data_IF_552828357794
#
_entry.id   IF_552828357794
#
_cell.length_a   1.000
_cell.length_b   1.000
_cell.length_c   1.000
_cell.angle_alpha   90.00
_cell.angle_beta   90.00
_cell.angle_gamma   90.00
#
_symmetry.space_group_name_H-M   'P 1'
#
loop_
_entity.id
_entity.type
_entity.pdbx_description
1 polymer ?
#
# COMPACT_ATOMS: atom_id res chain seq x y z
N UNK A 1 54.62 17.36 9.91
CA UNK A 1 54.75 15.82 9.20
C UNK A 1 55.20 16.31 8.25
N UNK A 2 54.95 17.57 7.21
CA UNK A 2 55.65 18.04 6.03
C UNK A 2 56.74 18.53 6.18
N UNK A 3 57.22 19.03 7.05
CA UNK A 3 59.08 18.90 7.11
C UNK A 3 59.81 17.70 7.40
N UNK A 4 59.43 16.64 8.28
CA UNK A 4 60.15 15.40 8.04
C UNK A 4 60.01 15.12 6.67
N UNK A 5 59.04 14.92 6.42
CA UNK A 5 59.04 14.29 4.83
C UNK A 5 60.00 14.98 3.57
N UNK A 6 60.42 16.60 4.02
CA UNK A 6 61.43 17.27 3.74
C UNK A 6 62.61 17.15 3.87
N UNK A 7 62.70 16.67 5.00
CA UNK A 7 64.47 15.96 5.14
C UNK A 7 64.74 15.01 5.09
N UNK A 8 63.47 13.71 4.78
CA UNK A 8 64.23 12.75 4.55
C UNK A 8 64.18 12.73 3.11
N UNK A 9 63.23 13.49 1.87
CA UNK A 9 63.01 13.33 0.87
C UNK A 9 64.82 14.27 0.43
N UNK A 10 65.23 15.07 1.01
CA UNK A 10 66.62 15.68 0.88
C UNK A 10 67.84 14.73 1.37
N UNK A 11 67.69 13.93 1.98
CA UNK A 11 68.60 12.81 2.94
C UNK A 11 68.50 11.33 1.77
N UNK A 12 67.30 11.19 1.11
CA UNK A 12 67.36 10.07 0.06
C UNK A 12 68.00 10.82 -1.46
N UNK A 13 67.71 11.74 -1.70
CA UNK A 13 68.36 12.35 -2.49
C UNK A 13 69.94 13.22 -2.88
N UNK A 14 70.69 12.90 -1.03
CA UNK A 14 72.06 13.22 -0.80
C UNK A 14 73.24 11.83 -1.56
N UNK A 15 73.91 12.25 -2.49
CA UNK A 15 74.52 11.62 -3.51
C UNK A 15 74.94 10.20 -2.59
N UNK A 16 75.56 10.34 -1.28
CA UNK A 16 76.22 9.59 -0.36
C UNK A 16 75.68 8.53 0.17
N UNK A 17 73.79 8.41 0.09
CA UNK A 17 73.20 7.85 0.91
C UNK A 17 72.94 6.96 -0.67
N UNK A 18 72.50 7.09 -1.41
CA UNK A 18 72.40 6.47 -2.84
C UNK A 18 73.21 5.35 -3.14
N UNK A 19 74.73 6.24 -3.37
CA UNK A 19 76.19 5.11 -3.16
C UNK A 19 76.46 4.15 -2.30
N UNK A 20 75.79 4.69 -0.81
CA UNK A 20 75.69 3.36 0.28
C UNK A 20 74.90 1.80 0.10
N UNK A 21 73.81 2.56 -0.61
CA UNK A 21 72.71 1.74 -0.40
C UNK A 21 72.70 0.86 -1.97
N UNK A 22 73.71 1.54 -3.20
CA UNK A 22 73.78 0.77 -4.24
C UNK A 22 75.19 -0.01 -3.67
N UNK A 23 76.00 0.23 -2.91
CA UNK A 23 77.03 -0.95 -2.61
C UNK A 23 76.42 -2.09 -1.37
N UNK A 24 75.38 -2.09 -1.09
CA UNK A 24 74.47 -2.43 -0.37
C UNK A 24 73.67 -3.84 -1.07
N UNK A 25 73.09 -3.42 -2.02
CA UNK A 25 72.49 -4.05 -2.53
C UNK A 25 72.65 -4.77 -4.06
N UNK A 26 74.24 -4.27 -4.49
CA UNK A 26 74.87 -4.64 -5.62
C UNK A 26 74.00 -4.41 -6.85
N UNK A 27 73.57 -3.58 -6.80
CA UNK A 27 72.73 -2.77 -8.24
C UNK A 27 73.92 -1.22 -8.65
N UNK A 28 73.71 -0.81 -9.79
CA UNK A 28 74.51 -0.42 -10.54
C UNK A 28 73.53 0.78 -10.43
N UNK A 29 74.09 2.13 -9.94
CA UNK A 29 73.16 3.60 -9.59
C UNK A 29 72.78 3.52 -11.09
N UNK A 30 72.79 3.26 -12.07
CA UNK A 30 72.41 3.43 -13.57
C UNK A 30 70.95 2.92 -13.70
N UNK A 31 71.02 1.72 -13.16
CA UNK A 31 69.60 0.59 -13.09
C UNK A 31 68.40 1.89 -12.09
N UNK A 32 68.80 2.36 -11.65
CA UNK A 32 68.02 3.37 -10.62
C UNK A 32 67.35 4.57 -11.15
N UNK A 33 67.54 4.82 -12.53
CA UNK A 33 67.60 5.97 -13.74
C UNK A 33 66.99 6.00 -14.72
N UNK A 34 66.83 4.69 -14.56
CA UNK A 34 66.02 4.35 -16.29
C UNK A 34 64.97 4.50 -16.37
N UNK A 35 64.15 5.49 -16.87
CA UNK A 35 62.49 5.19 -17.08
C UNK A 35 62.09 4.03 -17.00
N UNK A 36 60.83 4.00 -16.30
CA UNK A 36 59.88 2.75 -16.40
C UNK A 36 60.07 2.09 -17.44
N UNK A 37 60.22 0.83 -17.54
CA UNK A 37 60.06 0.23 -19.24
C UNK A 37 58.39 0.29 -19.48
N UNK A 38 58.13 0.69 -20.82
CA UNK A 38 56.70 1.27 -20.72
C UNK A 38 56.13 -0.08 -20.48
N UNK A 39 55.09 -0.10 -19.76
CA UNK A 39 54.19 -1.11 -19.34
C UNK A 39 53.45 -1.18 -20.24
N UNK A 40 53.46 -2.89 -20.95
CA UNK A 40 52.79 -3.66 -22.35
C UNK A 40 51.50 -3.42 -21.76
N UNK A 41 50.47 -2.87 -22.35
CA UNK A 41 49.19 -2.48 -22.40
C UNK A 41 48.38 -3.14 -21.56
N UNK A 42 48.84 -4.72 -21.95
CA UNK A 42 48.37 -6.03 -21.74
C UNK A 42 48.51 -6.42 -19.85
N UNK A 43 49.03 -5.83 -19.69
CA UNK A 43 49.30 -6.05 -17.67
C UNK A 43 48.64 -4.59 -17.27
N UNK A 44 47.73 -4.02 -17.94
CA UNK A 44 46.36 -3.32 -16.89
C UNK A 44 45.47 -4.01 -17.24
N UNK A 45 45.22 -4.96 -18.57
CA UNK A 45 44.34 -5.64 -18.68
C UNK A 45 43.95 -6.64 -18.06
N UNK A 46 44.88 -7.73 -17.19
CA UNK A 46 44.74 -8.91 -16.32
C UNK A 46 43.96 -9.12 -15.42
N UNK A 47 43.64 -7.56 -14.63
CA UNK A 47 43.15 -7.35 -13.41
C UNK A 47 41.66 -7.07 -13.46
N UNK A 48 41.09 -6.54 -14.88
CA UNK A 48 40.22 -6.55 -15.40
C UNK A 48 39.52 -7.69 -15.96
N UNK A 49 40.39 -8.81 -16.50
CA UNK A 49 39.97 -9.56 -17.35
C UNK A 49 39.51 -10.57 -15.89
N UNK A 50 40.14 -10.60 -15.10
CA UNK A 50 39.88 -11.32 -13.78
C UNK A 50 39.08 -11.01 -12.77
N UNK A 51 38.73 -9.90 -12.84
CA UNK A 51 37.47 -9.12 -12.33
C UNK A 51 36.18 -9.79 -13.12
N UNK A 52 36.72 -9.18 -14.45
CA UNK A 52 35.03 -9.71 -15.18
C UNK A 52 35.00 -11.72 -15.65
N UNK A 53 35.78 -12.72 -15.24
CA UNK A 53 35.85 -13.92 -15.24
C UNK A 53 34.98 -14.31 -13.47
N UNK A 54 35.84 -13.49 -12.73
CA UNK A 54 35.00 -13.64 -11.51
C UNK A 54 33.50 -13.48 -11.15
N UNK A 55 33.21 -11.91 -11.71
CA UNK A 55 31.70 -11.96 -12.35
C UNK A 55 30.82 -12.63 -12.41
N UNK A 56 31.44 -13.71 -13.96
CA UNK A 56 30.89 -14.31 -14.75
C UNK A 56 31.09 -15.94 -13.99
N UNK A 57 31.78 -16.30 -13.32
CA UNK A 57 31.87 -17.84 -12.51
C UNK A 57 31.09 -17.46 -11.46
N UNK A 58 30.30 -16.10 -10.62
CA UNK A 58 29.62 -15.92 -9.98
C UNK A 58 28.29 -15.86 -10.60
N UNK A 59 27.98 -15.30 -11.33
CA UNK A 59 26.36 -15.17 -11.88
C UNK A 59 26.37 -16.60 -12.79
N UNK A 60 26.95 -17.36 -13.50
CA UNK A 60 26.64 -19.47 -13.48
C UNK A 60 26.63 -19.93 -12.36
N UNK A 61 27.56 -19.81 -10.99
CA UNK A 61 27.56 -20.30 -10.10
C UNK A 61 25.83 -20.26 -9.47
N UNK A 62 25.40 -18.69 -9.36
CA UNK A 62 23.91 -18.57 -8.76
C UNK A 62 22.76 -18.76 -9.94
N UNK A 63 23.38 -18.65 -10.94
CA UNK A 63 22.30 -19.69 -12.25
C UNK A 63 21.70 -20.72 -11.99
N UNK A 64 22.94 -21.83 -11.85
CA UNK A 64 23.44 -23.05 -11.30
C UNK A 64 22.14 -23.51 -9.91
N UNK A 65 23.06 -23.19 -8.98
CA UNK A 65 22.27 -23.00 -8.13
C UNK A 65 20.58 -22.73 -7.49
N UNK A 66 19.79 -21.67 -8.33
CA UNK A 66 18.27 -21.12 -8.64
C UNK A 66 17.80 -22.83 -9.51
N UNK A 67 18.46 -22.91 -10.53
CA UNK A 67 17.98 -24.62 -11.64
C UNK A 67 18.13 -25.83 -10.51
N UNK A 68 18.92 -25.94 -9.95
CA UNK A 68 19.14 -26.40 -8.40
C UNK A 68 17.95 -26.74 -7.61
N UNK A 69 17.62 -25.60 -7.08
CA UNK A 69 16.64 -24.90 -6.12
C UNK A 69 15.20 -25.57 -6.46
N UNK A 70 14.99 -25.02 -8.33
CA UNK A 70 13.91 -25.27 -8.98
C UNK A 70 13.47 -27.11 -9.02
N UNK A 71 14.78 -27.71 -9.49
CA UNK A 71 14.82 -28.85 -9.54
C UNK A 71 14.42 -29.85 -8.37
N UNK A 72 14.93 -29.72 -7.36
CA UNK A 72 14.85 -29.85 -6.21
C UNK A 72 13.39 -29.74 -5.13
N UNK A 73 12.72 -28.85 -5.30
CA UNK A 73 11.69 -28.39 -5.55
C UNK A 73 10.36 -29.40 -6.43
N UNK A 74 10.73 -29.35 -7.53
CA UNK A 74 10.13 -30.13 -8.55
C UNK A 74 9.73 -31.90 -8.15
N UNK A 75 10.96 -31.81 -7.28
CA UNK A 75 11.24 -33.26 -7.07
C UNK A 75 10.45 -33.60 -5.76
N UNK A 76 10.22 -32.55 -4.83
CA UNK A 76 9.94 -32.42 -3.49
C UNK A 76 8.27 -32.59 -3.71
N UNK A 77 8.02 -31.74 -4.56
CA UNK A 77 6.72 -30.85 -4.28
C UNK A 77 5.57 -32.31 -5.52
N UNK A 78 5.64 -33.31 -6.15
CA UNK A 78 5.70 -34.00 -7.39
C UNK A 78 5.57 -33.11 -8.51
N UNK A 79 6.02 -33.30 -9.82
CA UNK A 79 5.34 -32.41 -10.77
C UNK A 79 3.74 -31.85 -10.58
N UNK A 80 3.12 -32.88 -11.13
CA UNK A 80 1.60 -32.45 -10.77
C UNK A 80 1.58 -30.83 -9.74
N UNK A 81 1.76 -31.45 -8.75
CA UNK A 81 1.67 -30.33 -7.54
C UNK A 81 2.43 -28.79 -7.67
N UNK A 82 3.83 -28.93 -8.41
CA UNK A 82 4.41 -28.31 -8.86
C UNK A 82 3.79 -27.23 -9.91
N UNK A 83 3.37 -27.75 -10.53
CA UNK A 83 2.67 -26.94 -11.77
C UNK A 83 1.09 -26.54 -11.73
N UNK A 84 0.15 -27.35 -10.98
CA UNK A 84 -1.26 -27.42 -11.03
C UNK A 84 -1.69 -26.72 -9.31
N UNK A 85 0.02 -26.69 -8.59
CA UNK A 85 -0.56 -26.32 -6.74
C UNK A 85 -1.11 -24.94 -6.45
N UNK A 86 -1.14 -24.72 -5.27
CA UNK A 86 -1.69 -23.27 -5.12
C UNK A 86 -0.63 -21.94 -5.33
N UNK A 87 0.77 -22.57 -5.28
CA UNK A 87 1.94 -22.10 -5.61
C UNK A 87 2.33 -21.80 -6.75
N UNK A 88 1.67 -22.16 -8.12
CA UNK A 88 1.97 -22.24 -9.60
C UNK A 88 2.00 -20.85 -10.34
N UNK A 89 1.39 -19.76 -10.02
CA UNK A 89 2.46 -18.48 -10.08
C UNK A 89 3.40 -18.27 -9.31
N UNK A 90 3.94 -18.63 -8.45
CA UNK A 90 5.39 -18.49 -8.13
C UNK A 90 6.47 -19.57 -8.83
N UNK A 91 5.80 -20.49 -8.76
CA UNK A 91 7.15 -21.69 -9.58
C UNK A 91 7.11 -21.46 -10.50
N UNK A 92 6.24 -21.23 -11.60
CA UNK A 92 6.32 -19.92 -13.40
C UNK A 92 7.32 -19.03 -13.33
N UNK A 93 6.70 -18.38 -12.05
CA UNK A 93 7.50 -16.90 -11.51
C UNK A 93 9.42 -17.28 -11.86
N UNK A 94 9.65 -18.11 -10.74
CA UNK A 94 10.87 -18.69 -10.59
C UNK A 94 11.75 -19.02 -11.81
N UNK A 95 10.94 -20.14 -12.85
CA UNK A 95 11.15 -20.46 -13.74
C UNK A 95 11.66 -19.84 -15.00
N UNK A 96 10.83 -18.56 -15.04
CA UNK A 96 10.72 -17.39 -16.09
C UNK A 96 12.19 -16.58 -15.91
N UNK A 97 12.06 -16.46 -14.52
CA UNK A 97 13.91 -15.78 -13.84
C UNK A 97 15.02 -16.66 -13.52
N UNK A 98 15.18 -17.85 -13.85
CA UNK A 98 15.95 -18.36 -14.21
C UNK A 98 16.57 -18.29 -15.74
N UNK A 99 15.84 -18.52 -16.32
CA UNK A 99 15.26 -19.16 -17.77
C UNK A 99 15.93 -17.23 -18.58
N UNK A 100 15.69 -16.27 -18.19
CA UNK A 100 16.29 -15.19 -18.10
C UNK A 100 17.56 -14.85 -17.63
N UNK A 101 17.63 -15.77 -16.74
CA UNK A 101 19.32 -15.18 -16.19
C UNK A 101 19.80 -16.36 -16.93
N UNK A 102 20.06 -17.35 -17.52
CA UNK A 102 20.34 -18.30 -18.53
C UNK A 102 20.35 -17.44 -19.67
N UNK A 103 19.69 -17.12 -20.39
CA UNK A 103 19.73 -16.11 -21.90
C UNK A 103 20.54 -15.07 -21.45
N UNK A 104 20.75 -14.51 -20.65
CA UNK A 104 21.55 -13.51 -20.39
C UNK A 104 22.86 -13.74 -20.48
N UNK A 105 23.49 -14.88 -19.63
CA UNK A 105 24.67 -15.62 -19.79
C UNK A 105 24.89 -16.45 -21.12
N UNK A 106 23.85 -16.53 -21.94
CA UNK A 106 23.95 -17.33 -23.36
C UNK A 106 24.41 -15.99 -24.19
N UNK A 107 23.46 -15.31 -23.87
CA UNK A 107 23.73 -13.88 -25.13
C UNK A 107 25.20 -13.15 -24.55
N UNK A 108 25.76 -13.00 -23.62
CA UNK A 108 26.75 -12.78 -22.39
C UNK A 108 28.03 -13.20 -23.46
N UNK A 109 27.97 -14.52 -23.59
CA UNK A 109 28.94 -16.03 -24.53
C UNK A 109 28.97 -15.49 -25.65
N UNK A 110 27.75 -15.70 -26.31
CA UNK A 110 27.33 -15.57 -27.94
C UNK A 110 27.85 -14.13 -28.44
N UNK A 111 28.20 -12.80 -27.97
CA UNK A 111 28.33 -11.45 -28.44
C UNK A 111 29.88 -11.61 -28.15
N UNK A 112 30.77 -11.87 -29.13
CA UNK A 112 31.98 -12.05 -29.14
C UNK A 112 32.46 -10.50 -29.62
N UNK A 113 32.11 -9.38 -28.78
CA UNK A 113 32.47 -8.51 -29.39
C UNK A 113 31.81 -7.43 -30.53
N UNK A 114 31.19 -7.98 -31.28
CA UNK A 114 30.09 -7.69 -32.10
C UNK A 114 28.40 -7.51 -31.91
N UNK A 115 28.20 -6.96 -30.99
CA UNK A 115 26.50 -6.88 -30.71
C UNK A 115 26.08 -5.19 -31.86
N UNK A 116 25.11 -5.42 -32.54
CA UNK A 116 24.48 -4.53 -33.17
C UNK A 116 23.55 -3.78 -31.93
N UNK A 117 23.27 -2.48 -32.83
CA UNK A 117 22.86 -1.34 -31.55
C UNK A 117 21.41 -2.04 -30.60
N UNK A 118 20.84 -2.61 -32.12
CA UNK A 118 19.63 -3.25 -30.92
C UNK A 118 19.60 -4.66 -30.17
N UNK A 119 21.28 -5.32 -30.40
CA UNK A 119 21.30 -6.33 -29.78
C UNK A 119 22.11 -5.49 -27.97
N UNK A 120 22.21 -4.50 -28.34
CA UNK A 120 22.85 -3.90 -27.44
C UNK A 120 21.71 -3.00 -26.51
N UNK A 121 20.98 -2.55 -26.85
CA UNK A 121 19.53 -2.40 -26.20
C UNK A 121 18.36 -3.41 -25.89
N UNK A 122 18.52 -4.31 -26.07
CA UNK A 122 17.91 -5.76 -25.78
C UNK A 122 18.86 -6.39 -24.45
N UNK A 123 20.15 -6.30 -24.21
CA UNK A 123 21.27 -6.72 -23.21
C UNK A 123 20.77 -5.87 -22.32
N UNK A 124 20.45 -4.13 -22.38
CA UNK A 124 20.13 -3.74 -20.99
C UNK A 124 18.58 -3.74 -20.87
N UNK A 125 17.88 -3.94 -21.33
CA UNK A 125 16.82 -4.16 -20.89
C UNK A 125 16.94 -5.85 -20.15
N UNK A 126 17.71 -7.00 -20.53
CA UNK A 126 17.74 -8.57 -20.11
C UNK A 126 18.52 -8.06 -19.03
N UNK A 127 19.50 -7.22 -18.50
CA UNK A 127 19.82 -6.48 -17.41
C UNK A 127 18.85 -6.65 -16.07
N UNK A 128 18.19 -5.11 -16.58
CA UNK A 128 17.07 -4.77 -15.61
C UNK A 128 16.27 -5.80 -15.30
N UNK A 129 15.62 -7.01 -15.95
CA UNK A 129 14.95 -8.46 -15.42
C UNK A 129 15.32 -8.53 -14.20
N UNK A 130 16.78 -8.69 -13.92
CA UNK A 130 17.69 -9.34 -13.05
C UNK A 130 16.60 -8.31 -11.69
N UNK A 131 16.67 -7.06 -11.52
CA UNK A 131 16.22 -6.58 -10.75
C UNK A 131 14.54 -7.23 -10.47
N UNK A 132 13.96 -7.66 -11.18
CA UNK A 132 12.46 -7.97 -10.47
C UNK A 132 12.42 -8.92 -9.91
N UNK A 133 14.23 -9.79 -9.82
CA UNK A 133 14.61 -11.10 -8.19
C UNK A 133 14.52 -10.74 -7.36
N UNK A 134 14.52 -8.88 -7.03
CA UNK A 134 13.50 -8.33 -5.80
C UNK A 134 12.29 -8.96 -5.22
N UNK A 135 11.57 -9.95 -6.22
CA UNK A 135 9.51 -9.84 -6.09
C UNK A 135 9.83 -10.94 -5.16
N UNK A 136 11.39 -11.82 -5.42
CA UNK A 136 11.15 -13.22 -4.28
C UNK A 136 11.06 -12.41 -2.61
N UNK A 137 11.81 -11.43 -2.10
CA UNK A 137 11.70 -10.80 -1.13
C UNK A 137 10.27 -10.89 -0.78
N UNK A 138 9.46 -10.33 -1.62
CA UNK A 138 7.52 -10.97 -0.67
C UNK A 138 7.21 -11.97 -0.72
N UNK A 139 8.17 -13.17 -0.75
CA UNK A 139 7.98 -14.25 -0.08
C UNK A 139 8.43 -14.63 0.89
N UNK A 140 9.50 -13.97 1.24
CA UNK A 140 9.89 -13.60 3.01
C UNK A 140 8.50 -13.61 4.21
N UNK A 141 8.34 -14.89 5.01
CA UNK A 141 7.52 -14.71 5.76
C UNK A 141 7.30 -13.44 6.96
N UNK A 142 8.49 -12.40 6.52
CA UNK A 142 8.64 -11.22 7.19
C UNK A 142 7.79 -10.03 6.51
N UNK A 143 7.09 -10.42 5.27
CA UNK A 143 6.48 -9.06 4.39
C UNK A 143 5.33 -9.62 4.42
N UNK A 144 4.33 -10.20 4.95
CA UNK A 144 3.15 -10.35 5.01
C UNK A 144 2.03 -9.31 5.20
N UNK A 145 2.85 -8.50 5.49
CA UNK A 145 1.67 -6.67 5.59
C UNK A 145 1.99 -6.18 4.25
N UNK A 146 3.19 -5.97 3.65
CA UNK A 146 3.74 -5.64 2.72
C UNK A 146 2.98 -6.61 1.11
N UNK A 147 2.97 -7.97 1.23
CA UNK A 147 1.66 -9.08 0.59
C UNK A 147 0.74 -8.48 0.54
N UNK A 148 -0.22 -8.32 1.88
CA UNK A 148 -1.94 -7.92 2.15
C UNK A 148 -2.02 -6.85 1.57
N UNK A 149 -0.83 -5.37 1.56
CA UNK A 149 -1.06 -3.83 0.58
C UNK A 149 -1.04 -4.43 -0.73
N UNK A 150 -0.17 -5.34 -1.24
CA UNK A 150 -0.17 -5.76 -3.20
C UNK A 150 -1.51 -6.24 -3.18
N UNK A 151 -1.86 -7.18 -2.40
CA UNK A 151 -3.08 -7.80 -2.62
C UNK A 151 -4.87 -6.87 -2.45
N UNK A 152 -4.04 -5.90 -1.72
CA UNK A 152 -5.17 -4.52 -2.02
C UNK A 152 -4.88 -3.84 -3.03
N UNK A 153 -3.83 -3.52 -3.61
CA UNK A 153 -3.28 -2.96 -4.85
C UNK A 153 -4.41 -3.85 -5.97
N UNK A 154 -4.09 -4.65 -6.03
CA UNK A 154 -4.46 -5.64 -7.39
C UNK A 154 -6.33 -5.93 -7.04
N UNK A 155 -6.88 -5.90 -5.93
CA UNK A 155 -7.61 -6.03 -5.74
C UNK A 155 -8.83 -4.61 -6.30
N UNK A 156 -7.76 -3.84 -6.02
CA UNK A 156 -8.01 -2.21 -7.05
C UNK A 156 -7.96 -1.70 -8.06
N UNK A 157 -7.16 -3.08 -9.08
CA UNK A 157 -6.68 -2.78 -10.63
C UNK A 157 -7.91 -2.55 -11.45
N UNK A 158 -9.04 -3.21 -10.88
CA UNK A 158 -10.31 -3.45 -12.06
C UNK A 158 -11.17 -1.83 -12.03
N UNK A 159 -10.86 -0.93 -10.53
CA UNK A 159 -11.56 0.44 -10.36
C UNK A 159 -10.82 1.52 -10.54
N UNK A 160 -9.64 1.24 -10.93
CA UNK A 160 -8.29 2.10 -11.18
C UNK A 160 -8.30 1.71 -13.18
N UNK A 161 -8.61 0.73 -13.84
CA UNK A 161 -8.74 0.10 -14.99
C UNK A 161 -9.80 1.04 -15.82
N UNK A 162 -10.82 0.73 -15.59
CA UNK A 162 -11.81 1.62 -15.50
C UNK A 162 -12.22 3.08 -15.29
N UNK A 163 -10.98 3.45 -14.13
CA UNK A 163 -11.21 5.55 -14.26
C UNK A 163 -10.03 5.55 -15.37
N UNK A 164 -9.24 5.13 -15.58
CA UNK A 164 -7.89 5.17 -16.67
C UNK A 164 -8.92 4.90 -18.19
N UNK A 165 -9.43 3.72 -17.87
CA UNK A 165 -10.18 3.67 -19.23
C UNK A 165 -11.39 5.26 -19.59
N UNK A 166 -11.80 5.52 -18.22
CA UNK A 166 -12.46 6.69 -18.69
C UNK A 166 -12.22 8.19 -18.86
N UNK A 167 -11.19 8.07 -18.63
CA UNK A 167 -9.75 9.34 -18.37
C UNK A 167 -9.14 9.21 -20.03
N UNK A 168 -9.23 8.04 -20.57
CA UNK A 168 -8.47 8.17 -22.05
C UNK A 168 -9.60 8.19 -22.83
N UNK A 169 -11.01 7.76 -22.84
CA UNK A 169 -12.28 8.71 -23.80
C UNK A 169 -12.86 9.94 -23.46
N UNK A 170 -12.52 10.49 -22.28
CA UNK A 170 -12.21 11.90 -22.23
C UNK A 170 -11.25 12.35 -23.38
N UNK A 171 -10.02 12.32 -23.11
CA UNK A 171 -9.09 12.70 -23.60
C UNK A 171 -8.87 12.34 -24.88
N UNK A 172 -9.45 10.90 -25.36
CA UNK A 172 -9.66 10.55 -26.97
C UNK A 172 -10.40 11.96 -28.05
N UNK A 173 -11.77 12.58 -26.91
CA UNK A 173 -12.17 13.16 -27.64
C UNK A 173 -11.94 14.56 -27.87
N UNK A 174 -11.66 15.42 -26.72
CA UNK A 174 -10.73 16.63 -26.49
C UNK A 174 -9.67 16.60 -27.79
N UNK A 175 -8.65 15.43 -27.58
CA UNK A 175 -7.58 15.82 -28.26
C UNK A 175 -8.48 15.31 -29.87
N UNK A 176 -9.01 14.81 -30.15
CA UNK A 176 -9.38 14.68 -32.01
C UNK A 176 -10.07 15.80 -31.96
N UNK A 177 -10.47 16.42 -31.09
CA UNK A 177 -11.60 17.64 -31.55
C UNK A 177 -10.17 18.55 -31.73
N UNK A 178 -9.46 18.91 -30.91
CA UNK A 178 -8.09 19.66 -30.90
C UNK A 178 -7.07 19.36 -32.32
N UNK A 179 -6.94 18.49 -32.29
CA UNK A 179 -6.07 17.85 -34.14
C UNK A 179 -7.02 18.19 -34.72
N UNK A 180 -8.37 18.20 -34.80
CA UNK A 180 -8.90 19.11 -35.79
C UNK A 180 -9.10 20.30 -36.23
N UNK A 181 -9.74 20.90 -35.20
CA UNK A 181 -9.29 22.26 -34.97
C UNK A 181 -7.92 23.26 -35.23
N UNK A 182 -6.72 22.59 -34.09
CA UNK A 182 -6.13 23.02 -33.97
C UNK A 182 -4.64 22.61 -34.93
N UNK A 183 -4.80 21.42 -35.11
CA UNK A 183 -4.02 20.57 -35.99
C UNK A 183 -3.80 20.61 -37.15
N UNK A 184 -4.21 21.23 -38.19
CA UNK A 184 -4.52 21.95 -39.61
C UNK A 184 -3.72 23.37 -39.34
N UNK A 185 -4.53 23.83 -38.75
CA UNK A 185 -4.40 25.76 -38.66
C UNK A 185 -3.05 26.18 -38.44
N UNK A 186 -3.20 27.79 -39.32
CA UNK A 186 -1.93 28.62 -39.53
C UNK A 186 -1.44 28.86 -38.07
N UNK A 187 -2.63 28.79 -37.04
CA UNK A 187 -2.19 29.28 -35.86
C UNK A 187 -0.93 28.28 -35.24
N UNK A 188 -1.27 26.68 -35.54
CA UNK A 188 -0.19 25.79 -35.23
C UNK A 188 1.02 25.88 -35.46
N UNK A 189 1.41 26.69 -37.19
CA UNK A 189 2.82 26.68 -37.44
C UNK A 189 3.16 27.61 -36.96
N UNK A 190 2.78 28.87 -36.71
CA UNK A 190 3.45 29.90 -36.04
C UNK A 190 3.59 30.12 -34.90
N UNK A 191 3.23 29.78 -34.29
CA UNK A 191 3.79 29.31 -32.58
C UNK A 191 4.04 28.04 -32.57
N UNK A 192 4.72 27.38 -33.23
CA UNK A 192 5.42 26.32 -33.22
C UNK A 192 4.53 24.75 -32.37
N UNK A 193 3.12 24.96 -32.62
CA UNK A 193 2.24 24.24 -31.68
C UNK A 193 1.79 23.01 -32.45
N UNK A 194 2.43 22.60 -33.71
CA UNK A 194 2.07 21.64 -35.05
C UNK A 194 2.38 20.46 -34.29
N UNK A 195 3.55 20.23 -33.16
CA UNK A 195 4.14 18.74 -33.09
C UNK A 195 2.89 18.34 -31.99
N UNK A 196 2.34 19.26 -30.88
CA UNK A 196 1.61 18.52 -30.24
C UNK A 196 0.36 17.98 -30.41
N UNK A 197 -0.18 18.90 -31.53
CA UNK A 197 -1.40 18.93 -32.64
C UNK A 197 -1.53 17.53 -34.01
N UNK A 198 -0.13 17.26 -34.02
CA UNK A 198 -0.01 16.62 -35.29
C UNK A 198 -1.04 15.52 -36.01
N UNK A 199 -1.12 15.06 -34.77
CA UNK A 199 -1.70 13.39 -34.32
C UNK A 199 -2.48 13.07 -33.33
N UNK A 200 -3.40 12.54 -33.33
CA UNK A 200 -4.53 11.92 -32.05
C UNK A 200 -3.62 11.70 -31.04
N UNK A 201 -2.82 10.48 -30.60
CA UNK A 201 -2.39 10.14 -29.98
C UNK A 201 -1.25 11.16 -29.18
N UNK A 202 0.03 12.34 -29.89
CA UNK A 202 0.20 14.00 -29.44
C UNK A 202 -0.54 14.38 -29.17
N UNK A 203 -1.52 14.81 -29.82
CA UNK A 203 -2.15 15.69 -29.12
C UNK A 203 -3.42 14.84 -27.41
N UNK A 204 -3.30 13.79 -27.66
CA UNK A 204 -4.07 12.91 -26.05
C UNK A 204 -2.81 13.39 -25.19
N UNK A 205 -1.26 13.27 -25.34
CA UNK A 205 -0.32 13.27 -24.52
C UNK A 205 -0.23 14.87 -24.16
N UNK A 206 -0.40 15.56 -25.03
CA UNK A 206 -0.75 16.93 -24.86
C UNK A 206 -2.14 17.60 -23.72
N UNK A 207 -2.71 16.86 -24.34
CA UNK A 207 -3.87 17.27 -23.45
C UNK A 207 -3.67 16.82 -21.92
N UNK A 208 -3.14 15.15 -21.76
CA UNK A 208 -3.01 14.61 -21.04
C UNK A 208 -2.04 15.59 -19.74
N UNK A 209 -0.70 16.06 -20.31
CA UNK A 209 0.06 17.39 -19.87
C UNK A 209 -0.70 18.21 -19.24
N UNK A 210 -1.80 18.64 -19.93
CA UNK A 210 -2.17 20.01 -19.67
C UNK A 210 -3.37 19.15 -18.66
N UNK A 211 -4.13 18.52 -18.24
CA UNK A 211 -4.78 18.07 -17.01
C UNK A 211 -3.92 17.99 -15.88
N UNK A 212 -2.41 17.44 -15.95
CA UNK A 212 -1.78 17.16 -15.07
C UNK A 212 -1.02 18.71 -14.94
N UNK A 213 -0.93 19.69 -15.28
CA UNK A 213 -0.37 21.15 -15.10
C UNK A 213 0.72 21.23 -15.74
N UNK A 214 1.43 20.37 -16.47
CA UNK A 214 2.47 20.49 -17.50
C UNK A 214 2.08 20.71 -18.52
N UNK A 215 1.50 22.16 -18.52
CA UNK A 215 0.98 22.58 -20.11
C UNK A 215 1.35 23.58 -20.86
N UNK A 216 3.11 23.18 -20.88
CA UNK A 216 4.05 24.19 -20.95
C UNK A 216 4.76 23.28 -22.79
N UNK A 217 5.03 24.45 -23.61
CA UNK A 217 5.89 24.28 -25.24
C UNK A 217 7.21 24.54 -24.61
N UNK A 218 8.02 24.06 -25.41
CA UNK A 218 9.36 23.81 -25.58
C UNK A 218 10.24 24.86 -25.28
N UNK A 219 9.37 26.38 -25.30
CA UNK A 219 9.70 27.62 -25.33
C UNK A 219 9.54 28.11 -24.29
N UNK A 220 8.75 27.27 -22.81
CA UNK A 220 8.67 27.68 -21.39
C UNK A 220 7.64 28.45 -21.43
N UNK A 221 6.27 28.40 -22.75
CA UNK A 221 5.47 29.17 -22.65
C UNK A 221 4.13 28.30 -22.63
N UNK A 222 2.57 28.96 -21.64
CA UNK A 222 1.99 28.15 -21.35
C UNK A 222 0.79 27.83 -22.94
N UNK A 223 1.23 26.40 -23.00
CA UNK A 223 0.45 26.26 -24.65
C UNK A 223 -1.18 26.43 -24.48
N UNK A 224 -1.74 27.01 -22.94
CA UNK A 224 -3.48 27.11 -22.98
C UNK A 224 -3.29 28.66 -22.98
N UNK A 225 -2.44 29.25 -22.93
CA UNK A 225 -2.18 31.17 -22.96
C UNK A 225 -2.67 31.22 -24.03
N UNK A 226 -1.90 30.87 -25.28
CA UNK A 226 -1.65 30.75 -26.53
C UNK A 226 -2.98 30.65 -26.91
N UNK A 227 -3.01 29.12 -26.82
CA UNK A 227 -4.73 29.03 -27.19
C UNK A 227 -5.67 29.62 -27.02
N UNK A 228 -5.99 30.18 -25.70
CA UNK A 228 -6.81 31.38 -25.44
C UNK A 228 -6.86 32.49 -25.85
N UNK A 229 -5.65 33.42 -26.39
CA UNK A 229 -5.28 34.46 -26.89
C UNK A 229 -6.19 34.61 -28.31
N UNK A 230 -5.74 33.37 -28.79
CA UNK A 230 -6.01 33.11 -30.38
C UNK A 230 -7.99 32.71 -30.28
N UNK A 231 -7.97 31.88 -29.54
CA UNK A 231 -9.80 31.23 -29.56
C UNK A 231 -10.70 31.94 -29.15
N UNK A 232 -10.00 32.88 -27.41
CA UNK A 232 -10.63 33.50 -26.69
C UNK A 232 -11.59 32.70 -26.20
N UNK A 233 -13.00 32.71 -25.63
CA UNK A 233 -14.04 32.59 -24.60
C UNK A 233 -14.15 30.84 -25.60
N UNK A 234 -14.66 30.65 -27.08
CA UNK A 234 -14.68 29.43 -27.35
C UNK A 234 -13.65 28.07 -27.47
N UNK A 235 -12.61 28.62 -26.84
CA UNK A 235 -11.50 27.33 -25.96
C UNK A 235 -11.81 27.29 -24.11
N UNK A 236 -11.66 28.84 -24.13
CA UNK A 236 -11.71 29.03 -22.75
C UNK A 236 -12.60 28.33 -22.27
N UNK A 237 -14.01 28.48 -22.16
CA UNK A 237 -14.92 27.54 -21.44
C UNK A 237 -14.72 26.24 -21.49
N UNK A 238 -15.04 25.60 -23.07
CA UNK A 238 -15.30 24.02 -22.83
C UNK A 238 -13.58 23.68 -22.35
N UNK A 239 -12.45 24.29 -22.31
CA UNK A 239 -11.53 24.22 -21.60
C UNK A 239 -11.79 23.83 -19.88
N UNK A 240 -11.68 24.99 -19.55
CA UNK A 240 -12.47 25.14 -17.65
C UNK A 240 -13.28 24.15 -17.71
N UNK A 241 -14.91 23.74 -18.51
CA UNK A 241 -15.65 22.72 -18.29
C UNK A 241 -15.14 21.47 -18.17
N UNK A 242 -14.61 21.03 -18.95
CA UNK A 242 -13.64 19.85 -18.98
C UNK A 242 -12.37 19.53 -17.64
N UNK A 243 -12.00 20.72 -17.00
CA UNK A 243 -10.84 20.27 -16.35
C UNK A 243 -12.22 20.23 -14.51
N UNK A 244 -13.13 21.10 -14.80
CA UNK A 244 -14.28 21.28 -13.63
C UNK A 244 -14.83 19.38 -13.37
N UNK A 245 -15.14 19.46 -14.82
CA UNK A 245 -15.93 17.77 -14.58
C UNK A 245 -15.32 16.67 -14.03
N UNK A 246 -13.88 16.78 -14.48
CA UNK A 246 -13.10 15.60 -13.91
C UNK A 246 -12.62 16.23 -12.43
N UNK A 247 -12.55 17.31 -11.92
CA UNK A 247 -12.47 17.49 -10.52
C UNK A 247 -13.50 16.89 -10.13
N UNK A 248 -14.54 17.52 -10.52
CA UNK A 248 -16.20 16.64 -10.08
C UNK A 248 -16.09 15.01 -9.61
N UNK A 249 -15.56 14.80 -10.79
CA UNK A 249 -15.57 13.19 -10.78
C UNK A 249 -14.60 12.25 -10.05
N UNK A 250 -13.68 13.11 -9.62
CA UNK A 250 -12.50 12.78 -8.88
C UNK A 250 -13.01 12.85 -7.48
N UNK A 251 -13.35 14.00 -7.51
CA UNK A 251 -14.40 14.43 -5.51
C UNK A 251 -15.42 13.37 -5.51
N UNK A 252 -16.33 13.11 -6.41
CA UNK A 252 -17.55 12.47 -6.47
C UNK A 252 -17.66 11.40 -5.80
N UNK A 253 -16.23 10.51 -6.88
CA UNK A 253 -15.74 9.38 -6.36
C UNK A 253 -15.08 9.04 -4.69
N UNK A 254 -14.43 10.05 -4.48
CA UNK A 254 -13.41 9.98 -3.05
C UNK A 254 -15.11 10.17 -1.99
N UNK A 255 -15.83 10.93 -2.18
CA UNK A 255 -16.87 11.40 -1.29
C UNK A 255 -17.74 10.32 -1.72
N UNK A 256 -18.08 8.94 -2.27
CA UNK A 256 -18.68 8.40 -2.35
C UNK A 256 -18.31 7.22 -1.91
N UNK A 257 -16.58 6.92 -2.23
CA UNK A 257 -16.29 5.93 -1.00
C UNK A 257 -16.29 6.47 0.31
N UNK A 258 -15.86 7.42 0.75
CA UNK A 258 -16.22 8.12 2.31
C UNK A 258 -17.80 7.48 2.73
N UNK A 259 -18.95 7.91 1.57
CA UNK A 259 -20.17 7.45 2.52
C UNK A 259 -20.24 5.70 2.40
N UNK A 260 -19.88 5.12 1.40
CA UNK A 260 -19.69 3.87 1.81
C UNK A 260 -19.14 2.79 3.02
N UNK A 261 -18.11 3.77 3.52
CA UNK A 261 -17.12 2.99 4.43
C UNK A 261 -18.16 3.90 5.44
N UNK A 262 -18.84 4.76 5.70
CA UNK A 262 -19.80 5.67 6.58
C UNK A 262 -20.89 4.54 6.47
N UNK A 263 -21.07 4.08 5.63
CA UNK A 263 -22.20 3.16 5.77
C UNK A 263 -22.54 1.63 5.89
N UNK A 264 -21.10 1.15 5.71
CA UNK A 264 -19.84 -0.52 6.57
C UNK A 264 -20.10 0.28 7.76
N UNK A 265 -19.57 1.02 8.37
CA UNK A 265 -19.34 1.63 10.01
C UNK A 265 -20.81 1.48 10.71
N UNK A 266 -21.48 2.48 10.04
CA UNK A 266 -22.86 2.68 10.80
C UNK A 266 -23.56 1.07 10.81
N UNK A 267 -23.50 0.10 9.67
CA UNK A 267 -23.62 -1.47 9.89
C UNK A 267 -23.16 -2.58 10.90
N UNK A 268 -21.84 -2.44 11.11
CA UNK A 268 -21.00 -2.72 11.81
C UNK A 268 -21.17 -2.63 13.52
N UNK A 269 -21.34 -1.23 13.88
CA UNK A 269 -22.16 -0.12 14.62
C UNK A 269 -23.29 -0.94 15.43
N UNK A 270 -24.61 -0.84 14.37
CA UNK A 270 -25.42 -1.53 14.40
C UNK A 270 -25.66 -2.97 15.32
N UNK A 271 -25.13 -3.99 14.26
CA UNK A 271 -24.96 -4.87 15.18
C UNK A 271 -24.15 -5.14 16.75
N UNK A 272 -22.88 -4.02 16.79
CA UNK A 272 -22.36 -4.13 17.84
C UNK A 272 -23.57 -3.64 18.94
N UNK A 273 -24.69 -2.75 18.94
CA UNK A 273 -25.48 -2.30 19.76
C UNK A 273 -26.25 -3.27 19.92
N UNK A 274 -26.93 -4.03 18.93
CA UNK A 274 -27.89 -4.95 19.53
C UNK A 274 -27.42 -5.93 20.11
N UNK A 275 -26.02 -6.22 19.68
CA UNK A 275 -25.63 -7.77 20.87
C UNK A 275 -25.60 -6.87 22.36
N UNK A 276 -24.83 -6.07 22.60
CA UNK A 276 -24.76 -5.18 24.28
C UNK A 276 -25.95 -4.93 24.50
N UNK A 277 -26.87 -4.29 23.94
CA UNK A 277 -28.34 -4.20 24.68
C UNK A 277 -29.11 -5.87 24.61
N UNK A 278 -29.37 -6.62 24.25
CA UNK A 278 -29.36 -8.11 24.14
C UNK A 278 -28.73 -8.36 25.26
N UNK A 279 -27.66 -8.41 25.32
CA UNK A 279 -26.74 -9.12 26.60
C UNK A 279 -27.02 -8.21 28.17
N UNK A 280 -27.56 -7.08 28.20
CA UNK A 280 -27.95 -6.19 28.93
C UNK A 280 -29.23 -6.55 28.97
N UNK A 281 -30.33 -6.74 28.06
CA UNK A 281 -31.60 -6.90 28.76
C UNK A 281 -31.80 -8.34 29.45
N UNK A 282 -30.73 -9.93 29.19
CA UNK A 282 -30.52 -11.22 29.45
C UNK A 282 -30.32 -10.36 31.00
N UNK A 283 -29.23 -9.59 31.59
CA UNK A 283 -28.89 -9.35 33.03
C UNK A 283 -30.36 -8.89 33.61
N UNK A 284 -30.90 -8.07 32.82
CA UNK A 284 -32.36 -7.57 33.98
C UNK A 284 -33.28 -8.68 33.99
N UNK A 285 -33.71 -9.33 32.55
CA UNK A 285 -34.51 -10.28 32.97
C UNK A 285 -34.28 -11.68 33.75
N UNK A 286 -33.01 -11.88 33.90
CA UNK A 286 -32.52 -12.85 35.18
C UNK A 286 -33.05 -12.16 36.36
N UNK A 287 -32.30 -10.79 36.48
CA UNK A 287 -32.76 -10.42 37.81
C UNK A 287 -34.40 -10.09 38.21
N UNK A 288 -34.91 -10.04 37.15
CA UNK A 288 -36.39 -9.72 37.51
C UNK A 288 -37.01 -11.25 37.84
N UNK A 289 -36.62 -12.12 37.16
CA UNK A 289 -37.06 -13.62 37.51
C UNK A 289 -36.49 -14.61 39.09
N UNK A 290 -34.99 -13.64 39.18
CA UNK A 290 -34.70 -13.96 40.74
C UNK A 290 -35.28 -13.42 41.88
N UNK A 291 -36.26 -12.13 41.53
CA UNK A 291 -36.49 -11.21 42.65
C UNK A 291 -38.17 -11.64 42.78
N UNK A 292 -38.99 -12.51 41.55
CA UNK A 292 -40.11 -12.61 41.25
C UNK A 292 -39.87 -14.24 41.97
N UNK A 293 -38.91 -14.98 41.97
CA UNK A 293 -39.11 -16.35 42.91
C UNK A 293 -38.63 -15.73 44.29
N UNK A 294 -37.61 -15.00 44.86
CA UNK A 294 -37.59 -14.91 46.37
C UNK A 294 -39.11 -14.21 46.92
N UNK A 295 -39.58 -13.54 46.19
CA UNK A 295 -41.18 -13.47 46.33
C UNK A 295 -42.38 -14.27 46.66
N UNK A 296 -42.00 -15.43 46.31
CA UNK A 296 -42.64 -16.70 46.26
C UNK A 296 -42.54 -17.56 47.61
N UNK A 297 -41.02 -17.54 47.76
CA UNK A 297 -40.46 -18.10 48.63
C UNK A 297 -40.66 -17.47 49.80
N UNK A 298 -40.47 -15.61 50.52
CA UNK A 298 -40.27 -15.22 51.10
C UNK A 298 -41.66 -14.92 51.88
N UNK A 299 -42.88 -15.84 51.65
CA UNK A 299 -43.55 -16.36 53.23
C UNK A 299 -43.05 -16.98 54.40
N UNK A 300 -41.91 -16.86 54.33
CA UNK A 300 -41.56 -17.14 55.72
C UNK A 300 -39.53 -15.96 55.84
N UNK A 301 -39.29 -15.28 56.75
CA UNK A 301 -38.39 -14.75 57.45
C UNK A 301 -37.20 -13.79 56.72
N UNK A 302 -37.00 -12.91 56.75
CA UNK A 302 -35.42 -11.99 56.57
C UNK A 302 -34.29 -12.82 56.54
N UNK A 303 -34.07 -12.62 55.29
CA UNK A 303 -32.14 -11.95 55.02
C UNK A 303 -31.91 -11.22 54.05
N UNK A 304 -31.14 -10.49 53.79
CA UNK A 304 -30.45 -10.11 52.87
C UNK A 304 -29.09 -10.70 52.67
N UNK A 305 -29.38 -11.63 51.97
CA UNK A 305 -28.45 -11.98 51.24
C UNK A 305 -27.93 -11.45 49.52
N UNK A 306 -26.89 -11.35 49.77
CA UNK A 306 -26.07 -10.58 48.53
C UNK A 306 -26.09 -11.49 47.20
N UNK A 307 -27.09 -10.93 46.17
CA UNK A 307 -27.18 -11.69 44.90
C UNK A 307 -26.20 -11.97 43.97
N UNK A 308 -25.41 -13.33 43.64
CA UNK A 308 -24.84 -13.35 42.87
C UNK A 308 -25.34 -13.91 41.70
N UNK A 309 -25.27 -13.14 40.85
CA UNK A 309 -25.69 -13.02 39.27
C UNK A 309 -24.74 -14.25 38.35
N UNK A 310 -24.70 -15.70 38.68
CA UNK A 310 -24.48 -16.68 37.74
C UNK A 310 -24.58 -16.33 36.57
N UNK A 311 -23.27 -16.13 35.74
CA UNK A 311 -23.13 -16.36 34.19
C UNK A 311 -23.44 -18.17 34.18
N UNK A 312 -24.76 -18.34 33.64
CA UNK A 312 -25.17 -19.54 32.39
C UNK A 312 -26.25 -19.85 33.04
N UNK A 313 -27.60 -19.15 31.84
CA UNK A 313 -28.65 -19.89 31.18
C UNK A 313 -28.65 -19.60 30.06
N UNK A 314 -29.15 -20.50 29.19
CA UNK A 314 -29.16 -20.51 27.35
C UNK A 314 -30.44 -19.80 27.47
N UNK A 315 -31.11 -18.87 26.93
CA UNK A 315 -32.28 -18.38 26.81
C UNK A 315 -32.87 -18.47 25.52
N UNK A 316 -33.93 -19.28 24.67
CA UNK A 316 -33.91 -19.24 23.41
C UNK A 316 -35.12 -17.90 23.27
N UNK A 317 -35.09 -17.59 22.14
CA UNK A 317 -35.77 -16.11 22.21
C UNK A 317 -37.04 -15.89 22.22
N UNK A 318 -37.65 -16.51 22.75
CA UNK A 318 -39.36 -16.86 22.43
C UNK A 318 -39.94 -16.47 23.91
N UNK A 319 -39.17 -16.15 25.16
CA UNK A 319 -39.94 -16.16 26.45
C UNK A 319 -39.23 -15.00 27.12
N UNK A 320 -38.85 -13.80 26.24
CA UNK A 320 -39.21 -12.10 26.51
C UNK A 320 -40.64 -12.03 26.49
N UNK A 321 -41.19 -12.08 27.85
CA UNK A 321 -42.59 -11.91 28.09
C UNK A 321 -42.51 -10.16 27.94
N UNK A 322 -44.08 -10.13 26.89
CA UNK A 322 -43.84 -8.53 27.04
C UNK A 322 -44.27 -8.01 28.34
N UNK A 323 -45.15 -8.65 29.11
CA UNK A 323 -45.61 -8.39 30.67
C UNK A 323 -44.23 -8.22 31.59
N UNK A 324 -43.16 -8.14 31.01
CA UNK A 324 -42.17 -7.97 32.25
C UNK A 324 -41.98 -6.61 32.60
N UNK A 325 -42.22 -6.10 34.23
CA UNK A 325 -42.13 -4.56 34.07
C UNK A 325 -41.14 -4.67 35.18
N UNK A 326 -40.01 -3.86 35.06
CA UNK A 326 -39.08 -4.02 35.83
C UNK A 326 -39.51 -2.73 36.63
N UNK A 327 -39.12 -2.84 38.02
CA UNK A 327 -39.21 -1.85 39.26
C UNK A 327 -37.95 -0.86 39.61
N UNK A 328 -38.36 0.56 39.78
CA UNK A 328 -37.32 1.19 40.36
C UNK A 328 -35.73 0.36 41.32
N UNK A 329 -36.34 0.17 41.87
CA UNK A 329 -35.68 -0.49 42.96
C UNK A 329 -34.80 -2.17 42.54
N UNK A 330 -35.51 -2.47 41.25
CA UNK A 330 -34.96 -3.64 40.98
C UNK A 330 -33.76 -3.36 40.02
N UNK A 331 -34.14 -1.77 38.98
CA UNK A 331 -33.18 -1.63 38.43
C UNK A 331 -31.93 -0.69 38.88
N UNK A 332 -32.16 -0.08 40.17
CA UNK A 332 -31.16 0.49 40.93
C UNK A 332 -30.10 -0.42 41.72
N UNK A 333 -31.00 -2.27 41.43
CA UNK A 333 -30.01 -3.01 42.36
C UNK A 333 -29.14 -3.51 41.20
N UNK A 334 -29.77 -3.70 39.64
CA UNK A 334 -28.66 -4.15 38.78
C UNK A 334 -27.66 -3.28 37.78
N UNK A 335 -28.00 -2.49 38.05
CA UNK A 335 -26.78 -1.49 37.83
C UNK A 335 -25.83 -1.10 38.72
N UNK A 336 -25.61 -2.09 40.40
CA UNK A 336 -24.81 -2.33 40.69
C UNK A 336 -23.71 -2.86 40.23
N UNK A 337 -24.10 -3.90 39.54
CA UNK A 337 -23.37 -5.28 38.90
C UNK A 337 -22.81 -4.51 37.83
N UNK A 338 -20.99 -5.22 38.19
CA UNK A 338 -19.92 -4.74 37.15
C UNK A 338 -19.76 -5.10 36.17
N UNK A 339 -20.70 -6.35 36.14
CA UNK A 339 -20.96 -7.12 34.79
C UNK A 339 -22.47 -5.96 33.89
N UNK A 340 -22.78 -5.17 34.25
CA UNK A 340 -24.20 -4.69 33.73
C UNK A 340 -23.79 -3.22 33.46
N UNK A 341 -22.64 -2.51 34.16
CA UNK A 341 -22.31 -1.26 34.70
C UNK A 341 -20.92 -1.29 33.30
N UNK A 342 -20.06 -2.60 32.78
CA UNK A 342 -19.67 -2.31 31.29
C UNK A 342 -20.01 -2.31 30.57
N UNK A 343 -21.25 -3.61 30.25
CA UNK A 343 -22.30 -3.27 29.36
C UNK A 343 -22.96 -1.82 28.78
N UNK A 344 -23.08 -1.10 29.59
CA UNK A 344 -23.32 0.25 29.61
C UNK A 344 -22.35 1.03 29.34
N UNK A 345 -21.47 1.13 29.62
CA UNK A 345 -20.28 1.86 29.05
C UNK A 345 -20.23 1.68 27.55
N UNK A 346 -20.02 0.45 27.41
CA UNK A 346 -20.02 -0.21 26.18
C UNK A 346 -20.88 0.00 24.97
N UNK A 347 -21.96 0.59 25.68
CA UNK A 347 -23.26 1.52 24.98
C UNK A 347 -23.15 2.57 25.01
N UNK A 348 -22.03 3.32 25.71
CA UNK A 348 -21.99 4.62 25.44
C UNK A 348 -22.94 5.74 26.57
N UNK A 349 -22.85 4.84 27.20
CA UNK A 349 -24.53 5.44 28.15
C UNK A 349 -24.05 6.50 29.54
N UNK A 350 -24.40 7.60 29.51
CA UNK A 350 -23.86 8.38 30.82
C UNK A 350 -23.47 7.83 31.94
N UNK A 351 -22.39 8.26 32.56
CA UNK A 351 -21.92 7.14 34.12
C UNK A 351 -23.21 7.94 35.29
N UNK A 352 -23.72 8.68 34.91
CA UNK A 352 -24.74 8.92 36.01
C UNK A 352 -26.10 8.22 36.08
N UNK A 353 -26.02 6.75 36.11
CA UNK A 353 -26.99 5.54 36.05
C UNK A 353 -28.49 5.74 36.65
N UNK A 354 -27.85 6.32 37.53
CA UNK A 354 -29.18 6.03 39.00
C UNK A 354 -30.70 6.86 38.66
N UNK A 355 -30.23 7.98 37.77
CA UNK A 355 -31.05 8.80 37.29
C UNK A 355 -31.71 8.68 36.01
N UNK A 356 -30.90 7.27 35.07
CA UNK A 356 -31.58 7.10 34.22
C UNK A 356 -33.05 6.57 33.88
N UNK A 357 -33.60 6.06 35.35
CA UNK A 357 -34.47 4.93 35.56
C UNK A 357 -35.78 6.63 34.64
N UNK A 358 -35.31 7.72 35.66
CA UNK A 358 -36.68 8.66 35.40
C UNK A 358 -36.70 9.07 34.40
N UNK A 359 -35.82 8.82 33.74
CA UNK A 359 -35.36 10.19 32.20
C UNK A 359 -36.14 8.39 31.39
N UNK A 360 -36.26 7.54 31.52
CA UNK A 360 -36.65 6.57 30.64
C UNK A 360 -38.06 6.10 31.39
N UNK A 361 -38.92 6.57 32.14
CA UNK A 361 -40.01 6.25 32.88
C UNK A 361 -40.55 7.48 32.32
N UNK A 362 -41.07 7.70 31.24
CA UNK A 362 -41.12 9.21 30.84
C UNK A 362 -43.45 9.18 31.20
N UNK A 363 -43.54 7.97 31.14
CA UNK A 363 -45.05 8.28 31.48
C UNK A 363 -45.11 7.98 33.46
N UNK A 364 -44.20 8.21 33.98
CA UNK A 364 -44.36 8.05 35.73
C UNK A 364 -45.12 6.88 35.99
N UNK A 365 -45.03 5.63 35.22
CA UNK A 365 -45.91 4.26 35.64
C UNK A 365 -45.37 3.76 36.74
N UNK A 366 -43.95 4.42 36.62
CA UNK A 366 -42.61 3.70 38.28
C UNK A 366 -42.15 2.36 37.41
N UNK A 367 -42.62 1.99 36.67
CA UNK A 367 -42.30 0.46 35.74
C UNK A 367 -41.79 0.50 34.68
N UNK A 368 -40.40 0.30 34.06
CA UNK A 368 -40.19 0.58 32.82
C UNK A 368 -40.49 -1.16 32.65
N UNK A 369 -41.28 -1.37 31.13
CA UNK A 369 -41.43 -2.46 30.34
C UNK A 369 -40.02 -2.35 29.75
N UNK A 370 -39.94 -4.07 29.04
CA UNK A 370 -38.67 -4.15 28.19
C UNK A 370 -38.57 -3.17 27.09
N UNK A 371 -39.92 -3.11 26.30
CA UNK A 371 -39.64 -2.06 25.36
C UNK A 371 -39.13 -0.57 25.58
N UNK A 372 -40.07 -0.32 26.79
CA UNK A 372 -39.31 1.03 27.14
C UNK A 372 -38.03 1.15 27.36
N UNK A 373 -37.26 0.23 28.22
CA UNK A 373 -36.56 0.51 28.16
C UNK A 373 -35.29 0.15 27.48
N UNK A 374 -35.72 -0.52 26.85
CA UNK A 374 -34.68 -0.60 25.13
C UNK A 374 -34.85 0.82 24.55
N UNK A 375 -36.05 1.21 24.19
CA UNK A 375 -36.19 2.13 23.55
C UNK A 375 -35.48 3.83 24.25
N UNK A 376 -36.00 3.75 25.53
CA UNK A 376 -35.22 4.53 26.67
C UNK A 376 -33.72 4.43 26.27
N UNK A 377 -33.04 3.46 26.36
CA UNK A 377 -31.84 3.55 26.59
C UNK A 377 -30.97 3.58 24.99
N UNK A 378 -32.02 3.21 23.51
CA UNK A 378 -31.14 4.24 22.63
C UNK A 378 -31.69 5.25 22.54
N UNK A 379 -32.69 6.48 22.97
CA UNK A 379 -33.05 7.05 22.52
C UNK A 379 -31.58 8.35 23.61
N UNK A 380 -31.44 7.61 24.70
CA UNK A 380 -30.35 8.60 25.69
C UNK A 380 -29.12 8.82 24.85
N UNK A 381 -28.68 7.85 24.08
CA UNK A 381 -27.40 7.64 22.85
C UNK A 381 -27.30 8.44 22.09
N UNK A 382 -28.47 8.95 21.68
CA UNK A 382 -29.01 9.28 20.28
C UNK A 382 -29.30 8.70 19.47
N UNK A 383 -29.61 7.54 19.32
CA UNK A 383 -29.71 6.71 18.03
C UNK A 383 -31.39 6.57 17.10
N UNK A 384 -32.11 7.28 18.14
CA UNK A 384 -33.73 7.30 17.80
C UNK A 384 -34.20 8.81 17.04
N UNK A 385 -33.06 9.73 17.01
CA UNK A 385 -33.42 10.99 16.27
C UNK A 385 -33.09 10.93 15.01
N UNK A 386 -33.14 9.98 14.02
CA UNK A 386 -33.41 9.68 12.57
C UNK A 386 -34.65 9.38 12.25
#
# INVERSE_FOLDING_TARGET
MINQFRAVKEILLAGDTNRSLAQGTQVRINDLAAPPEPMHPLMYLEPFVAVLIAALTAAVAFALFIVLEIILRMHLLKCANYWCGPERLWNWFDLFLAATGIADIVLQVASNGQTDIFGASLLRFCRLIRLIRIVKLFRVKFMKDLRLMVKGLIAGIRTLALAFALLFAVLYVISGFATITIGGSTIAKDENLQRYFANIPESMFTAFRCFTGECINDHGQPIQALLAEHFGLAFVLPFVASYMLVYVDITMRAAKENDATTAEQHSRESIRIARVTRELLKKFASAHHQFQDDDKEHSTTVSKAALKINHTSFFTDDEINDSMEISKELFLLVIQDYGVQRLMDDLDLPPDRANLFEVIDADGSGTLKLTELVQGLLKIRGVLEL
#
